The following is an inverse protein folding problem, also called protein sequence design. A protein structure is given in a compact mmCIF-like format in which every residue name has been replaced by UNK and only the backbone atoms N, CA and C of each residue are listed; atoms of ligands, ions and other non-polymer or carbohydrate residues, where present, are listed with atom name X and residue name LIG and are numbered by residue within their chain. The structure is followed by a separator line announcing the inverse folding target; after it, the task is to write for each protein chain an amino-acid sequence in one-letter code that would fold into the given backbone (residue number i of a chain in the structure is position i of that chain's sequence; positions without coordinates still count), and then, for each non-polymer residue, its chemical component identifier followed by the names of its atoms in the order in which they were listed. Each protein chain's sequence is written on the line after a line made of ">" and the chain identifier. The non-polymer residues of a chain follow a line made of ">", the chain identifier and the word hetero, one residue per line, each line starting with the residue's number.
data_IF_524265806097
#
_entry.id   IF_524265806097
#
_cell.length_a   1.000
_cell.length_b   1.000
_cell.length_c   1.000
_cell.angle_alpha   90.00
_cell.angle_beta   90.00
_cell.angle_gamma   90.00
#
_symmetry.space_group_name_H-M   'P 1'
#
loop_
_entity.id
_entity.type
_entity.pdbx_description
1 polymer ?
#
# COMPACT_ATOMS: atom_id res chain seq x y z
N UNK A 1 -3.82 1.51 15.67
CA UNK A 1 -2.92 0.91 15.29
C UNK A 1 -1.29 0.77 15.76
N UNK A 2 -1.33 2.31 14.75
CA UNK A 2 0.10 2.90 15.26
C UNK A 2 0.19 3.80 16.45
N UNK A 3 -0.57 3.96 17.33
CA UNK A 3 -0.08 4.29 18.37
C UNK A 3 0.53 3.43 19.50
N UNK A 4 0.29 2.16 19.38
CA UNK A 4 0.64 0.64 19.78
C UNK A 4 2.16 -0.07 19.76
N UNK A 5 2.34 1.04 18.28
CA UNK A 5 3.96 0.47 17.38
C UNK A 5 4.50 1.60 18.06
N UNK A 6 5.69 1.24 18.35
CA UNK A 6 6.78 2.08 18.10
C UNK A 6 7.22 3.19 16.95
N UNK A 7 6.37 2.39 16.45
CA UNK A 7 6.32 3.33 14.93
C UNK A 7 5.59 4.69 14.53
N UNK A 8 5.16 5.62 15.60
CA UNK A 8 4.22 6.62 15.90
C UNK A 8 4.91 7.26 14.96
N UNK A 9 6.62 7.61 14.79
CA UNK A 9 7.26 8.82 14.03
C UNK A 9 7.49 8.63 12.89
N UNK A 10 7.12 7.28 12.64
CA UNK A 10 7.67 6.77 10.76
C UNK A 10 6.31 6.55 9.80
N UNK A 11 5.04 7.10 10.91
CA UNK A 11 4.09 6.86 9.77
C UNK A 11 3.48 7.93 9.01
N UNK A 12 3.46 7.90 7.43
CA UNK A 12 2.63 8.47 6.87
C UNK A 12 1.50 8.19 6.27
N UNK A 13 0.08 9.09 6.28
CA UNK A 13 -1.20 8.54 5.63
C UNK A 13 -1.41 9.48 4.80
N UNK A 14 -1.56 8.87 3.53
CA UNK A 14 -2.16 9.19 2.03
C UNK A 14 -3.53 9.09 1.84
N UNK A 15 -4.29 10.13 1.69
CA UNK A 15 -5.57 10.13 1.25
C UNK A 15 -5.43 11.10 0.00
N UNK A 16 -6.61 11.07 -0.54
CA UNK A 16 -7.48 11.66 -1.74
C UNK A 16 -7.66 12.46 -1.84
N UNK A 17 -8.21 13.25 -0.59
CA UNK A 17 -9.05 14.59 -0.53
C UNK A 17 -8.70 15.04 0.91
N UNK A 18 -8.54 15.94 1.19
CA UNK A 18 -8.49 17.13 1.82
C UNK A 18 -9.58 16.90 3.19
N UNK A 19 -11.10 16.59 2.46
CA UNK A 19 -12.31 16.19 3.18
C UNK A 19 -12.33 14.45 2.95
N UNK A 20 -11.41 14.02 2.67
CA UNK A 20 -11.96 12.38 2.95
C UNK A 20 -12.82 11.66 4.34
N UNK A 21 -13.24 11.63 4.13
CA UNK A 21 -14.80 11.01 5.29
C UNK A 21 -14.49 9.96 5.91
N UNK A 22 -13.72 8.77 5.20
CA UNK A 22 -13.54 7.78 5.46
C UNK A 22 -12.56 7.85 6.70
N UNK A 23 -11.94 8.86 6.65
CA UNK A 23 -10.80 9.00 8.22
C UNK A 23 -11.34 10.03 8.83
N UNK A 24 -12.20 10.11 10.03
CA UNK A 24 -12.78 10.95 10.78
C UNK A 24 -11.80 11.83 11.69
N UNK A 25 -10.84 11.66 12.14
CA UNK A 25 -9.69 11.77 12.93
C UNK A 25 -8.56 10.95 12.99
N UNK A 26 -7.91 11.47 13.23
CA UNK A 26 -5.97 11.13 13.71
C UNK A 26 -6.14 11.69 15.07
N UNK A 27 -5.30 11.31 15.69
CA UNK A 27 -4.37 11.54 17.07
C UNK A 27 -2.89 11.79 16.87
N UNK A 28 -3.10 13.32 17.23
CA UNK A 28 -1.49 13.56 17.07
C UNK A 28 -0.66 13.12 18.89
N UNK A 29 0.61 14.00 18.82
CA UNK A 29 1.52 13.49 19.67
C UNK A 29 1.60 13.71 21.04
N UNK A 30 0.49 14.50 21.12
CA UNK A 30 0.57 15.23 22.41
C UNK A 30 -0.87 14.14 22.92
N UNK A 31 -1.30 13.37 21.99
CA UNK A 31 -2.79 12.25 23.15
C UNK A 31 -3.90 13.31 22.17
N UNK A 32 -4.40 14.66 21.50
CA UNK A 32 -5.20 14.47 21.30
C UNK A 32 -5.79 14.52 19.85
N UNK A 33 -7.13 14.55 19.58
CA UNK A 33 -7.92 14.14 18.49
C UNK A 33 -8.25 14.99 17.72
N UNK A 34 -7.79 15.49 16.37
CA UNK A 34 -7.86 16.37 15.15
C UNK A 34 -8.64 15.34 14.06
N UNK A 35 -8.96 16.56 13.67
CA UNK A 35 -9.86 16.21 12.00
C UNK A 35 -8.64 16.00 11.21
N UNK A 36 -8.94 15.52 10.30
CA UNK A 36 -7.80 15.28 9.16
C UNK A 36 -7.31 16.39 8.64
N UNK A 37 -8.47 17.56 8.38
CA UNK A 37 -8.17 19.38 8.15
C UNK A 37 -7.49 19.81 9.07
N UNK A 38 -8.00 19.58 10.39
CA UNK A 38 -7.14 20.49 11.36
C UNK A 38 -5.57 19.42 11.56
N UNK A 39 -5.56 18.51 11.27
CA UNK A 39 -4.10 17.62 11.40
C UNK A 39 -3.31 18.40 10.15
N UNK A 40 -3.80 18.92 9.05
CA UNK A 40 -2.93 19.20 7.95
C UNK A 40 -2.89 20.80 8.52
N UNK A 41 -3.63 21.53 8.60
CA UNK A 41 -3.60 22.96 8.94
C UNK A 41 -2.83 23.10 9.82
N UNK A 42 -2.44 22.55 10.80
CA UNK A 42 -1.86 22.29 12.48
C UNK A 42 -0.23 22.23 11.94
N UNK A 43 -0.05 20.99 10.95
CA UNK A 43 1.02 20.76 10.66
C UNK A 43 1.47 19.79 12.04
N UNK A 44 0.84 18.31 12.01
CA UNK A 44 1.11 17.92 13.66
C UNK A 44 2.21 16.96 13.16
N UNK A 45 2.74 17.07 13.92
CA UNK A 45 4.51 16.47 13.81
C UNK A 45 4.85 15.09 13.60
N UNK A 46 4.13 14.15 14.40
CA UNK A 46 3.81 12.85 13.94
C UNK A 46 3.19 11.85 12.82
N UNK A 47 1.99 12.70 12.56
CA UNK A 47 0.98 11.98 11.20
C UNK A 47 1.50 12.73 10.51
N UNK A 48 2.54 12.92 9.19
CA UNK A 48 2.54 13.23 8.03
C UNK A 48 1.39 12.79 7.32
N UNK A 49 0.06 13.98 7.02
CA UNK A 49 -0.70 13.60 6.04
C UNK A 49 -1.14 14.00 5.02
N UNK A 50 -0.11 13.03 4.08
CA UNK A 50 -0.34 13.40 2.38
C UNK A 50 -1.58 13.76 1.78
N UNK A 51 -2.34 14.63 1.47
CA UNK A 51 -3.82 14.65 1.27
C UNK A 51 -3.90 15.21 -0.39
N UNK A 52 -3.80 14.43 -1.48
CA UNK A 52 -4.50 14.73 -2.46
C UNK A 52 -3.81 15.35 -3.33
N UNK A 53 -3.01 16.19 -2.81
CA UNK A 53 -1.87 17.16 -3.30
C UNK A 53 -0.26 16.97 -3.58
N UNK A 54 -0.35 15.78 -3.23
CA UNK A 54 0.83 14.89 -4.23
C UNK A 54 1.11 14.52 -5.26
N UNK A 55 2.34 15.56 -6.25
CA UNK A 55 2.49 15.13 -7.55
C UNK A 55 2.89 14.06 -7.71
N UNK A 56 2.86 12.90 -8.54
CA UNK A 56 3.25 11.81 -9.02
C UNK A 56 4.71 11.08 -9.00
N UNK A 57 5.22 12.56 -8.88
CA UNK A 57 6.78 12.55 -8.57
C UNK A 57 6.87 12.35 -6.88
N UNK A 58 6.28 13.05 -6.25
CA UNK A 58 6.19 13.21 -4.52
C UNK A 58 5.63 12.15 -4.07
N UNK A 59 4.83 11.59 -4.34
CA UNK A 59 3.72 10.17 -4.60
C UNK A 59 5.01 9.29 -4.75
N UNK A 60 5.74 9.20 -5.62
CA UNK A 60 6.75 7.99 -6.07
C UNK A 60 7.95 7.94 -4.54
N UNK A 61 8.45 8.96 -4.66
CA UNK A 61 9.18 9.74 -3.59
C UNK A 61 8.77 8.75 -2.52
N UNK A 62 7.75 8.89 -1.63
CA UNK A 62 6.98 8.58 -0.58
C UNK A 62 7.09 6.81 -0.81
N UNK A 63 6.76 6.54 -1.75
CA UNK A 63 6.39 5.20 -1.59
C UNK A 63 7.52 4.62 -2.00
N UNK A 64 8.97 5.21 -2.41
CA UNK A 64 9.91 4.46 -2.28
C UNK A 64 11.03 4.48 -0.90
N UNK A 65 10.24 5.42 -0.57
CA UNK A 65 11.59 5.56 1.16
C UNK A 65 10.93 5.02 2.31
N UNK A 66 9.44 4.59 1.72
CA UNK A 66 8.77 3.35 2.62
C UNK A 66 8.91 2.16 2.89
N UNK A 67 9.25 1.46 3.55
CA UNK A 67 9.51 0.31 4.15
C UNK A 67 8.52 -0.64 3.81
N UNK A 68 6.96 -0.70 4.10
CA UNK A 68 5.59 -1.63 3.61
C UNK A 68 4.74 -0.50 3.42
N UNK A 69 3.43 -0.91 3.18
CA UNK A 69 2.39 -0.07 2.96
C UNK A 69 1.27 -0.54 3.05
N UNK A 70 -0.05 -0.23 4.18
CA UNK A 70 -0.98 -0.52 4.54
C UNK A 70 -1.81 -0.20 3.38
N UNK A 71 -2.82 -1.11 2.93
CA UNK A 71 -3.65 -0.42 2.15
C UNK A 71 -4.86 -1.37 2.13
N UNK A 72 -5.88 -1.44 0.97
CA UNK A 72 -7.41 -2.10 0.87
C UNK A 72 -6.86 -2.81 -0.20
N UNK A 73 -5.88 -2.87 -0.91
CA UNK A 73 -5.89 -4.15 -2.04
C UNK A 73 -6.19 -4.07 -3.24
N UNK A 74 -6.62 -2.97 -3.42
CA UNK A 74 -7.18 -2.45 -4.87
C UNK A 74 -5.83 -2.62 -5.66
N UNK A 75 -6.48 -3.39 -7.06
CA UNK A 75 -5.02 -3.87 -7.86
C UNK A 75 -4.05 -2.44 -8.53
N UNK A 76 -4.62 -1.40 -8.41
CA UNK A 76 -3.41 0.00 -8.73
C UNK A 76 -3.11 -0.17 -8.32
N UNK A 77 -3.42 0.19 -6.56
CA UNK A 77 -2.36 0.49 -5.47
C UNK A 77 -1.36 -0.74 -5.42
N UNK A 78 -1.76 -1.71 -5.74
CA UNK A 78 -1.16 -3.39 -5.34
C UNK A 78 0.30 -2.92 -6.35
N UNK A 79 -0.14 -3.42 -7.67
CA UNK A 79 1.03 -2.92 -8.79
C UNK A 79 2.13 -1.53 -8.82
N UNK A 80 1.41 -0.69 -7.93
CA UNK A 80 2.60 0.37 -7.63
C UNK A 80 3.13 0.15 -6.50
N UNK A 81 2.39 -0.31 -5.72
CA UNK A 81 3.85 -0.13 -4.46
C UNK A 81 4.48 -2.04 -4.39
N UNK A 82 3.94 -2.43 -5.01
CA UNK A 82 4.85 -4.05 -4.74
C UNK A 82 5.88 -4.11 -6.31
N UNK A 83 5.28 -3.60 -7.27
CA UNK A 83 5.52 -3.76 -9.07
C UNK A 83 6.62 -2.32 -9.44
N UNK A 84 6.33 -1.19 -8.58
CA UNK A 84 7.03 -0.07 -8.99
C UNK A 84 8.12 0.41 -7.76
N UNK A 85 7.79 0.42 -6.60
CA UNK A 85 8.31 0.62 -5.57
C UNK A 85 8.71 0.19 -4.77
N UNK A 86 8.90 -1.69 -4.99
CA UNK A 86 9.22 -3.16 -5.04
C UNK A 86 9.11 -2.83 -2.63
N UNK A 87 7.60 -2.58 -2.48
CA UNK A 87 7.60 -2.84 -1.16
C UNK A 87 6.12 -3.74 -0.57
N UNK A 88 6.77 -4.69 0.24
CA UNK A 88 5.73 -5.48 0.84
C UNK A 88 4.58 -4.92 1.11
N UNK A 89 2.90 -4.82 0.95
CA UNK A 89 1.85 -4.48 1.00
C UNK A 89 1.32 -5.46 2.60
N UNK A 90 0.55 -5.12 3.66
CA UNK A 90 -0.29 -5.28 4.34
C UNK A 90 -1.97 -5.08 4.35
N UNK A 91 -2.16 -6.04 3.31
CA UNK A 91 -4.02 -5.46 2.78
C UNK A 91 -5.19 -5.61 3.75
N UNK A 92 -5.93 -4.75 3.98
CA UNK A 92 -6.88 -4.73 4.64
C UNK A 92 -8.55 -4.91 3.83
N UNK A 93 -8.93 -5.76 3.59
CA UNK A 93 -9.89 -6.01 2.13
C UNK A 93 -11.28 -4.96 2.72
N UNK A 94 -11.68 -4.25 1.59
CA UNK A 94 -13.32 -3.68 2.13
C UNK A 94 -14.00 -5.00 1.28
N UNK A 95 -13.74 -5.61 0.36
CA UNK A 95 -14.43 -6.21 -0.55
C UNK A 95 -13.98 -7.71 -0.80
N UNK A 96 -14.67 -8.68 -0.89
CA UNK A 96 -14.31 -9.94 -1.22
C UNK A 96 -13.16 -9.85 -2.44
N UNK A 97 -13.49 -9.45 -3.49
CA UNK A 97 -12.54 -9.01 -4.25
C UNK A 97 -11.15 -8.84 -4.17
N UNK A 98 -10.96 -7.60 -2.92
CA UNK A 98 -9.29 -7.07 -2.51
C UNK A 98 -8.93 -8.37 -1.41
N UNK A 99 -9.67 -8.73 -0.81
CA UNK A 99 -9.11 -10.55 0.06
C UNK A 99 -9.08 -11.39 -1.12
N UNK A 100 -9.09 -11.69 -2.18
CA UNK A 100 -8.15 -12.54 -3.18
C UNK A 100 -7.50 -11.86 -4.04
N UNK A 101 -7.21 -10.59 -3.83
CA UNK A 101 -5.96 -10.12 -4.43
C UNK A 101 -5.00 -10.25 -3.45
N UNK A 102 -4.99 -9.93 -2.23
CA UNK A 102 -3.99 -9.79 -1.02
C UNK A 102 -3.96 -11.21 -0.63
N UNK A 103 -4.63 -12.50 -0.81
CA UNK A 103 -4.09 -13.64 -0.94
C UNK A 103 -3.26 -14.35 -2.12
N UNK A 104 -3.53 -13.83 -2.83
CA UNK A 104 -2.60 -13.91 -4.12
C UNK A 104 -1.18 -13.35 -3.94
N UNK A 105 -0.99 -12.13 -3.48
CA UNK A 105 0.29 -12.04 -3.00
C UNK A 105 0.75 -12.23 -1.63
N UNK A 106 0.14 -12.82 -0.53
CA UNK A 106 0.64 -13.58 0.40
C UNK A 106 1.14 -14.72 0.45
N UNK A 107 0.32 -15.44 -0.63
CA UNK A 107 1.04 -16.77 -1.35
C UNK A 107 2.23 -16.55 -2.12
N UNK A 108 2.75 -15.28 -2.68
CA UNK A 108 3.94 -15.07 -2.89
C UNK A 108 4.68 -14.28 -2.53
N UNK A 109 4.87 -14.04 -0.79
CA UNK A 109 5.55 -13.87 0.21
C UNK A 109 5.68 -12.19 -0.58
N UNK A 110 4.72 -11.35 -0.91
CA UNK A 110 4.65 -9.62 -1.66
C UNK A 110 4.13 -8.90 -0.55
N UNK A 111 3.22 -9.70 0.40
CA UNK A 111 2.68 -9.26 1.74
C UNK A 111 2.16 -9.92 2.36
N UNK A 112 1.01 -9.54 3.11
CA UNK A 112 0.64 -10.34 4.06
C UNK A 112 -1.21 -9.61 4.85
N UNK A 113 -2.10 -10.55 4.23
CA UNK A 113 -3.89 -10.44 4.56
C UNK A 113 -3.76 -9.82 6.01
N UNK A 114 -4.43 -8.97 6.44
CA UNK A 114 -4.84 -8.76 8.06
C UNK A 114 -6.28 -7.95 7.51
N UNK A 115 -7.19 -8.58 8.49
CA UNK A 115 -8.61 -8.54 8.54
C UNK A 115 -9.15 -7.35 9.54
N UNK A 116 -8.27 -7.04 10.71
CA UNK A 116 -8.35 -6.30 11.79
C UNK A 116 -7.25 -5.51 12.17
N UNK A 117 -7.04 -4.83 12.97
CA UNK A 117 -5.96 -4.37 13.97
C UNK A 117 -5.43 -5.04 14.38
N UNK A 118 -5.66 -6.33 14.97
CA UNK A 118 -4.58 -7.13 16.11
C UNK A 118 -4.11 -7.67 14.51
N UNK A 119 -3.98 -7.97 13.55
CA UNK A 119 -3.67 -9.02 12.42
C UNK A 119 -2.27 -8.12 11.65
N UNK A 120 -3.06 -6.27 11.68
CA UNK A 120 -2.39 -5.90 11.17
C UNK A 120 -0.73 -5.50 12.01
N UNK A 121 -1.17 -5.29 13.50
CA UNK A 121 0.51 -5.58 14.09
C UNK A 121 1.07 -6.13 14.43
N UNK A 122 0.52 -7.78 14.28
CA UNK A 122 1.08 -9.00 13.80
C UNK A 122 1.93 -8.93 12.47
N UNK A 123 1.29 -8.41 11.55
CA UNK A 123 1.91 -8.37 10.22
C UNK A 123 3.15 -7.31 9.83
N UNK A 124 2.54 -6.20 10.51
CA UNK A 124 4.18 -5.41 10.87
C UNK A 124 5.43 -5.95 11.47
N UNK A 125 5.08 -6.65 12.44
CA UNK A 125 6.01 -7.69 12.94
C UNK A 125 6.75 -8.53 12.40
N UNK A 126 5.69 -9.41 11.43
CA UNK A 126 6.36 -10.44 10.35
C UNK A 126 7.19 -9.87 9.80
N UNK A 127 7.07 -8.62 9.08
CA UNK A 127 7.41 -8.01 8.02
C UNK A 127 8.72 -7.45 8.30
N UNK A 128 8.75 -7.02 9.67
CA UNK A 128 9.98 -6.55 10.00
C UNK A 128 11.13 -7.51 10.11
N UNK A 129 10.44 -9.30 10.80
CA UNK A 129 11.53 -10.09 11.30
C UNK A 129 12.25 -10.57 9.90
N UNK A 130 11.05 -10.54 8.88
CA UNK A 130 11.44 -11.59 7.87
C UNK A 130 11.47 -10.22 6.42
N UNK A 131 11.71 -8.91 6.77
CA UNK A 131 12.26 -7.99 5.94
C UNK A 131 12.81 -8.61 4.21
N UNK A 132 13.97 -8.89 4.37
CA UNK A 132 14.89 -9.57 3.43
C UNK A 132 14.14 -10.71 2.96
N UNK A 133 13.26 -11.49 2.92
CA UNK A 133 12.89 -12.27 2.05
C UNK A 133 11.61 -11.79 1.48
N UNK A 134 10.72 -10.63 1.74
CA UNK A 134 9.81 -10.08 1.22
C UNK A 134 10.63 -9.64 0.50
N UNK A 135 11.56 -8.73 0.61
CA UNK A 135 12.69 -7.93 -0.40
C UNK A 135 13.24 -9.27 -1.95
N UNK A 136 13.24 -10.23 -1.59
CA UNK A 136 13.61 -11.29 -2.48
C UNK A 136 12.96 -11.46 -3.59
N UNK A 137 11.63 -11.48 -2.66
CA UNK A 137 10.45 -11.94 -3.80
C UNK A 137 10.18 -10.98 -4.35
N UNK A 138 10.20 -9.50 -3.63
CA UNK A 138 9.55 -8.47 -4.80
C UNK A 138 10.31 -8.12 -5.60
N UNK A 139 11.84 -8.68 -5.43
CA UNK A 139 12.48 -7.93 -6.58
C UNK A 139 12.81 -9.28 -7.71
N UNK A 140 12.48 -10.27 -7.51
CA UNK A 140 11.74 -11.65 -8.10
C UNK A 140 10.39 -11.14 -9.06
N UNK A 141 9.33 -10.57 -8.52
CA UNK A 141 8.09 -10.26 -9.01
C UNK A 141 8.63 -8.95 -9.69
N UNK A 142 9.26 -7.90 -9.06
CA UNK A 142 9.77 -6.56 -10.21
C UNK A 142 10.67 -6.68 -11.92
N UNK A 143 10.75 -7.81 -11.80
CA UNK A 143 11.56 -8.73 -13.02
C UNK A 143 11.07 -8.74 -13.66
N UNK A 144 9.77 -9.22 -13.44
CA UNK A 144 8.29 -10.08 -14.22
C UNK A 144 7.45 -8.93 -14.70
N UNK A 145 7.42 -7.94 -13.80
CA UNK A 145 6.57 -6.33 -13.75
C UNK A 145 6.88 -5.19 -14.93
N UNK A 146 6.93 -5.59 -16.21
CA UNK A 146 7.74 -4.64 -16.81
C UNK A 146 7.03 -3.40 -17.56
N UNK A 147 5.70 -3.38 -17.23
CA UNK A 147 4.65 -2.38 -17.62
C UNK A 147 4.01 -2.33 -18.83
N UNK A 148 4.53 -3.58 -19.68
CA UNK A 148 4.31 -3.95 -20.69
C UNK A 148 2.99 -4.79 -20.76
N UNK A 149 1.51 -4.64 -19.81
CA UNK A 149 0.70 -5.26 -19.88
C UNK A 149 -0.40 -5.39 -20.91
N UNK A 150 -0.49 -3.76 -21.36
CA UNK A 150 -1.59 -4.08 -22.55
C UNK A 150 -0.76 -4.39 -24.07
N UNK A 151 0.73 -4.56 -23.88
CA UNK A 151 1.46 -5.03 -25.39
C UNK A 151 1.44 -6.70 -25.26
N UNK A 152 1.43 -6.64 -24.32
CA UNK A 152 1.16 -8.30 -23.54
C UNK A 152 -0.37 -9.22 -24.27
N UNK A 153 -1.12 -8.67 -23.55
CA UNK A 153 -2.40 -8.48 -24.20
C UNK A 153 -3.02 -8.15 -25.37
N UNK A 154 -2.34 -7.32 -26.08
CA UNK A 154 -2.36 -6.78 -27.32
C UNK A 154 -2.08 -8.55 -28.35
N UNK A 155 -1.01 -8.93 -27.89
CA UNK A 155 -0.26 -9.99 -28.67
C UNK A 155 -1.37 -11.05 -28.68
N UNK A 156 -1.45 -11.74 -27.29
CA UNK A 156 -2.35 -13.08 -27.05
C UNK A 156 -3.56 -12.58 -27.73
N UNK A 157 -4.29 -11.74 -28.08
CA UNK A 157 -5.60 -11.30 -28.71
C UNK A 157 -5.30 -11.49 -29.92
N UNK A 158 -4.24 -10.78 -30.82
CA UNK A 158 -3.87 -11.39 -32.14
C UNK A 158 -3.83 -12.75 -32.40
N UNK A 159 -3.07 -13.52 -31.05
CA UNK A 159 -2.59 -15.36 -31.59
C UNK A 159 -3.75 -15.69 -31.36
N UNK A 160 -4.55 -15.64 -30.57
CA UNK A 160 -6.06 -16.08 -30.64
C UNK A 160 -6.82 -16.08 -31.85
N UNK A 161 -7.19 -14.78 -32.04
CA UNK A 161 -7.77 -14.32 -33.35
C UNK A 161 -7.12 -14.99 -34.65
N UNK A 162 -5.96 -15.31 -34.53
CA UNK A 162 -5.38 -15.78 -35.77
C UNK A 162 -5.42 -17.65 -35.68
N UNK A 163 -5.42 -18.24 -34.51
CA UNK A 163 -5.97 -19.40 -34.69
C UNK A 163 -7.69 -20.19 -35.08
N UNK A 164 -8.02 -19.11 -35.01
CA UNK A 164 -9.90 -18.98 -34.98
C UNK A 164 -10.27 -18.66 -36.21
N UNK A 165 -9.30 -18.77 -37.08
CA UNK A 165 -9.25 -18.51 -39.05
C UNK A 165 -9.10 -19.87 -39.49
#
# INVERSE_FOLDING_TARGET
>A
VFHETEMNNECRIISHAKDDKSIDRVVGKDGNYYSVTEAYEKNIEWVQIDIGFLTECERQTVLKECKYAVINGSHTTMGEIMGNSGKPIIGMPIYDEHTNQIKWAEERQLGVLAENKKQVIQAIESIKQNYNKYQESLEEFSRNFNGNGAKNTSKIVSEVLEKNK
#
